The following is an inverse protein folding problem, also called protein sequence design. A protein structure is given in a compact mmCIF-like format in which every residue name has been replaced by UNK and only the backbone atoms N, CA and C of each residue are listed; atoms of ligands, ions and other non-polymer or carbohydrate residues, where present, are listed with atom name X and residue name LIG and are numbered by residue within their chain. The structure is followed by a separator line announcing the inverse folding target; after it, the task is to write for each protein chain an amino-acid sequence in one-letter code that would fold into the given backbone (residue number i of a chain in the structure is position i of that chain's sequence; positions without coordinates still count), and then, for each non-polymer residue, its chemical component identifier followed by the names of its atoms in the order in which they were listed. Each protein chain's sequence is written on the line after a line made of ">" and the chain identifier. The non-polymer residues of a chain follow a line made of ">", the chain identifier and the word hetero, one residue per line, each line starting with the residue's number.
data_IF_197577991403
#
_entry.id   IF_197577991403
#
_cell.length_a   1.000
_cell.length_b   1.000
_cell.length_c   1.000
_cell.angle_alpha   90.00
_cell.angle_beta   90.00
_cell.angle_gamma   90.00
#
_symmetry.space_group_name_H-M   'P 1'
#
loop_
_entity.id
_entity.type
_entity.pdbx_description
1 polymer ?
#
# COMPACT_ATOMS: atom_id res chain seq x y z
N UNK A 1 -6.63 47.03 51.01
CA UNK A 1 -7.81 47.85 50.62
C UNK A 1 -8.50 47.16 49.34
N UNK A 2 -9.36 46.19 50.17
CA UNK A 2 -11.04 45.95 49.71
C UNK A 2 -11.38 45.35 48.76
N UNK A 3 -12.12 44.36 48.94
CA UNK A 3 -13.25 43.80 47.74
C UNK A 3 -14.47 44.36 47.89
N UNK A 4 -15.42 44.02 47.34
CA UNK A 4 -16.69 43.79 47.31
C UNK A 4 -17.48 42.92 46.68
N UNK A 5 -17.57 41.16 46.93
CA UNK A 5 -18.94 40.67 47.46
C UNK A 5 -19.69 41.08 46.35
N UNK A 6 -20.74 39.75 45.63
CA UNK A 6 -21.89 39.02 45.35
C UNK A 6 -23.37 40.05 46.08
N UNK A 7 -24.53 39.36 45.15
CA UNK A 7 -25.62 38.80 45.56
C UNK A 7 -26.00 37.98 44.74
N UNK A 8 -26.34 36.62 45.45
CA UNK A 8 -27.44 35.52 44.93
C UNK A 8 -28.99 36.21 44.85
N UNK A 9 -29.45 35.97 43.90
CA UNK A 9 -30.83 35.59 44.03
C UNK A 9 -31.77 34.19 43.55
N UNK A 10 -32.37 33.79 44.32
CA UNK A 10 -33.25 32.62 43.97
C UNK A 10 -34.52 33.19 44.21
N UNK A 11 -35.53 32.44 43.47
CA UNK A 11 -37.29 32.19 43.66
C UNK A 11 -37.05 31.30 42.28
N UNK A 12 -37.47 30.14 42.87
CA UNK A 12 -38.95 29.45 43.72
C UNK A 12 -39.85 29.66 42.33
N UNK A 13 -40.12 28.10 42.57
CA UNK A 13 -41.51 27.19 42.38
C UNK A 13 -42.66 27.50 41.98
N UNK A 14 -43.38 27.10 40.92
CA UNK A 14 -45.03 26.77 41.04
C UNK A 14 -45.26 25.60 40.35
N UNK A 15 -45.39 24.62 40.97
CA UNK A 15 -46.27 23.18 40.82
C UNK A 15 -47.42 23.83 40.60
N UNK A 16 -48.23 23.05 38.82
CA UNK A 16 -49.46 22.86 39.07
C UNK A 16 -49.93 21.61 38.27
N UNK A 17 -50.59 21.01 38.98
CA UNK A 17 -51.22 19.42 38.51
C UNK A 17 -52.22 19.72 38.45
N UNK A 18 -53.00 18.70 36.64
CA UNK A 18 -54.26 18.68 36.62
C UNK A 18 -54.68 17.36 36.02
N UNK A 19 -55.12 16.49 36.50
CA UNK A 19 -55.43 15.24 35.77
C UNK A 19 -56.40 14.89 35.16
N UNK A 20 -56.41 13.34 34.14
CA UNK A 20 -57.70 12.86 33.80
C UNK A 20 -57.79 13.72 32.56
N UNK A 21 -57.96 12.37 31.13
CA UNK A 21 -58.89 11.89 30.81
C UNK A 21 -58.31 10.57 29.91
N UNK A 22 -59.23 9.22 30.76
CA UNK A 22 -58.73 7.75 29.94
C UNK A 22 -59.05 7.51 28.40
N UNK A 23 -58.63 7.45 27.44
CA UNK A 23 -59.09 7.04 25.94
C UNK A 23 -58.39 6.18 25.73
N UNK A 24 -59.44 5.04 25.69
CA UNK A 24 -58.91 3.56 25.43
C UNK A 24 -59.01 3.38 24.05
N UNK A 25 -57.76 3.32 23.50
CA UNK A 25 -57.37 2.95 21.80
C UNK A 25 -57.55 1.68 21.61
N UNK A 26 -58.43 0.74 20.63
CA UNK A 26 -58.29 -0.24 20.57
C UNK A 26 -56.60 -0.54 19.45
N UNK A 27 -56.18 -1.84 19.67
CA UNK A 27 -55.03 -2.06 19.24
C UNK A 27 -55.62 -3.08 18.08
N UNK A 28 -55.98 -2.74 16.92
CA UNK A 28 -55.46 -3.73 15.51
C UNK A 28 -54.68 -4.14 15.23
N UNK A 29 -54.42 -5.06 15.48
CA UNK A 29 -53.31 -6.15 14.92
C UNK A 29 -53.90 -6.18 13.88
N UNK A 30 -52.49 -5.30 12.40
CA UNK A 30 -52.28 -5.62 11.34
C UNK A 30 -51.86 -6.83 10.92
N UNK A 31 -52.09 -7.94 10.45
CA UNK A 31 -51.79 -9.84 10.07
C UNK A 31 -50.80 -9.13 8.71
N UNK A 32 -49.82 -9.12 9.09
CA UNK A 32 -48.63 -9.29 7.96
C UNK A 32 -48.85 -10.67 7.13
N UNK A 33 -49.37 -10.91 5.66
CA UNK A 33 -48.83 -11.84 5.08
C UNK A 33 -47.99 -12.79 4.88
N UNK A 34 -47.81 -13.69 5.75
CA UNK A 34 -46.50 -14.70 5.04
C UNK A 34 -46.79 -15.31 3.86
N UNK A 35 -45.85 -14.25 3.27
CA UNK A 35 -45.20 -15.12 1.80
C UNK A 35 -45.07 -16.57 1.71
N UNK A 36 -45.44 -17.49 1.24
CA UNK A 36 -45.36 -18.91 1.19
C UNK A 36 -44.12 -18.57 0.20
N UNK A 37 -42.81 -19.75 0.49
CA UNK A 37 -41.80 -19.53 -0.45
C UNK A 37 -41.93 -21.04 -0.93
N UNK A 38 -42.47 -20.72 -2.53
CA UNK A 38 -42.48 -21.73 -2.71
C UNK A 38 -41.18 -22.90 -3.11
N UNK A 39 -40.80 -23.99 -2.91
CA UNK A 39 -39.39 -24.23 -2.98
C UNK A 39 -39.10 -24.86 -4.70
N UNK A 40 -37.84 -23.84 -4.77
CA UNK A 40 -37.59 -23.55 -6.08
C UNK A 40 -36.59 -24.91 -6.38
N UNK A 41 -37.77 -25.58 -7.05
CA UNK A 41 -37.13 -26.96 -7.74
C UNK A 41 -35.37 -26.89 -8.76
N UNK A 42 -34.69 -27.86 -7.83
CA UNK A 42 -32.75 -28.03 -8.13
C UNK A 42 -32.99 -27.95 -9.53
N UNK A 43 -32.29 -27.22 -10.33
CA UNK A 43 -31.45 -27.03 -11.35
C UNK A 43 -30.73 -28.42 -11.83
N UNK A 44 -30.65 -28.75 -12.76
CA UNK A 44 -29.66 -30.10 -13.14
C UNK A 44 -28.38 -29.33 -12.92
N UNK A 45 -26.93 -30.05 -12.46
CA UNK A 45 -25.98 -29.53 -12.70
C UNK A 45 -25.40 -29.93 -13.97
N UNK A 46 -25.42 -28.74 -14.84
CA UNK A 46 -24.54 -28.75 -16.07
C UNK A 46 -22.67 -28.88 -15.63
N UNK A 47 -22.69 -29.87 -15.58
CA UNK A 47 -20.83 -30.02 -15.43
C UNK A 47 -20.82 -29.34 -16.56
N UNK A 48 -19.74 -28.49 -16.53
CA UNK A 48 -18.90 -27.17 -17.58
C UNK A 48 -17.86 -28.72 -17.67
N UNK A 49 -17.73 -29.11 -18.88
CA UNK A 49 -16.11 -29.81 -19.02
C UNK A 49 -15.19 -28.76 -19.04
N UNK A 50 -14.16 -29.13 -18.14
CA UNK A 50 -12.95 -27.77 -18.00
C UNK A 50 -12.31 -28.28 -19.42
N UNK A 51 -12.83 -27.52 -20.79
CA UNK A 51 -11.42 -27.33 -21.59
C UNK A 51 -10.54 -26.85 -21.50
N UNK A 52 -9.32 -28.08 -20.80
CA UNK A 52 -8.12 -27.51 -21.22
C UNK A 52 -7.86 -26.99 -22.39
N UNK A 53 -7.52 -24.95 -22.15
CA UNK A 53 -7.17 -24.86 -23.37
C UNK A 53 -5.69 -25.13 -23.39
N UNK A 54 -5.48 -25.64 -24.50
CA UNK A 54 -3.75 -25.14 -24.69
C UNK A 54 -3.45 -24.31 -24.81
N UNK A 55 -1.94 -23.81 -23.99
CA UNK A 55 -1.60 -22.66 -24.32
C UNK A 55 -1.41 -21.95 -25.95
N UNK A 56 -1.52 -21.13 -25.89
CA UNK A 56 -1.39 -20.64 -27.48
C UNK A 56 -0.18 -20.42 -27.46
N UNK A 57 0.98 -20.99 -28.34
CA UNK A 57 2.77 -20.58 -28.52
C UNK A 57 2.74 -18.97 -28.60
N UNK A 58 3.61 -19.18 -27.59
CA UNK A 58 4.07 -17.93 -27.41
C UNK A 58 5.57 -17.48 -28.85
N UNK A 59 4.65 -16.36 -29.31
CA UNK A 59 5.54 -16.06 -30.73
C UNK A 59 6.89 -15.55 -30.39
N UNK A 60 7.56 -16.77 -30.88
CA UNK A 60 9.25 -16.93 -31.31
C UNK A 60 9.92 -15.49 -31.28
N UNK A 61 9.31 -14.19 -31.57
CA UNK A 61 10.10 -12.68 -31.55
C UNK A 61 10.20 -12.01 -30.95
N UNK A 62 10.93 -12.80 -29.19
CA UNK A 62 11.61 -11.98 -28.61
C UNK A 62 13.20 -11.54 -28.87
N UNK A 63 13.63 -10.27 -29.39
CA UNK A 63 14.81 -10.29 -29.46
C UNK A 63 15.80 -11.08 -28.47
N UNK A 64 16.61 -11.56 -29.43
CA UNK A 64 17.36 -12.27 -28.74
C UNK A 64 18.76 -11.57 -28.04
N UNK A 65 18.89 -11.22 -27.00
CA UNK A 65 19.15 -11.16 -25.57
C UNK A 65 20.71 -11.41 -25.59
N UNK A 66 21.89 -11.12 -25.54
CA UNK A 66 23.09 -11.52 -25.61
C UNK A 66 22.82 -13.00 -24.37
N UNK A 67 23.22 -13.89 -24.55
CA UNK A 67 23.03 -15.23 -23.62
C UNK A 67 24.18 -14.96 -22.83
N UNK A 68 24.82 -14.19 -21.68
CA UNK A 68 25.19 -14.28 -21.02
C UNK A 68 24.62 -14.57 -19.17
N UNK A 69 24.55 -15.73 -18.97
CA UNK A 69 23.81 -16.48 -17.55
C UNK A 69 23.95 -15.34 -16.58
N UNK A 70 22.27 -14.91 -16.61
CA UNK A 70 22.36 -13.84 -14.77
C UNK A 70 22.87 -14.20 -13.87
N UNK A 71 23.33 -12.89 -13.41
CA UNK A 71 24.13 -12.86 -12.18
C UNK A 71 26.05 -13.00 -12.51
N UNK A 72 26.11 -12.87 -13.76
CA UNK A 72 27.65 -13.06 -14.40
C UNK A 72 27.84 -11.42 -14.73
N UNK A 73 27.53 -10.70 -14.59
CA UNK A 73 27.44 -9.55 -15.30
C UNK A 73 27.77 -8.35 -14.27
N UNK A 74 27.71 -8.73 -13.03
CA UNK A 74 28.43 -8.09 -11.90
C UNK A 74 27.72 -6.98 -11.45
N UNK A 75 26.23 -7.30 -11.64
CA UNK A 75 24.63 -6.42 -11.11
C UNK A 75 24.22 -6.76 -10.42
N UNK A 76 23.76 -5.85 -9.77
CA UNK A 76 22.89 -6.09 -8.65
C UNK A 76 21.38 -5.99 -9.24
N UNK A 77 20.84 -7.45 -8.83
CA UNK A 77 19.13 -7.53 -9.44
C UNK A 77 18.01 -7.17 -8.55
N UNK A 78 17.28 -6.15 -8.81
CA UNK A 78 16.57 -5.49 -8.23
C UNK A 78 14.71 -5.77 -9.14
N UNK A 79 14.02 -5.96 -8.42
CA UNK A 79 12.78 -6.29 -8.12
C UNK A 79 11.87 -5.29 -8.23
N UNK A 80 11.06 -4.15 -8.95
CA UNK A 80 10.53 -3.30 -8.59
C UNK A 80 8.94 -3.47 -8.99
N UNK A 81 8.25 -3.51 -7.96
CA UNK A 81 6.71 -3.55 -8.32
C UNK A 81 5.84 -2.25 -8.76
N UNK A 82 5.21 -1.80 -9.57
CA UNK A 82 4.39 -0.89 -10.30
C UNK A 82 5.33 0.11 -11.08
N UNK A 83 6.57 -0.42 -11.98
CA UNK A 83 7.84 0.42 -12.45
C UNK A 83 7.26 1.12 -13.79
N UNK A 84 5.96 0.65 -13.97
CA UNK A 84 5.47 1.55 -15.26
C UNK A 84 4.88 2.50 -14.81
N UNK A 85 5.34 3.55 -13.90
CA UNK A 85 4.69 4.71 -13.93
C UNK A 85 5.69 5.40 -12.69
N UNK A 86 5.03 6.62 -12.29
CA UNK A 86 5.36 7.23 -11.06
C UNK A 86 6.83 7.24 -10.41
N UNK A 87 6.63 7.08 -9.19
CA UNK A 87 7.82 6.63 -8.15
C UNK A 87 8.50 5.43 -9.09
N UNK A 88 7.84 4.68 -8.91
CA UNK A 88 8.43 3.08 -9.65
C UNK A 88 9.22 2.78 -10.75
N UNK A 89 8.62 4.16 -11.60
CA UNK A 89 9.43 4.07 -13.18
C UNK A 89 10.55 5.36 -12.91
N UNK A 90 10.55 6.21 -12.03
CA UNK A 90 11.57 6.86 -11.90
C UNK A 90 12.79 6.39 -11.25
N UNK A 91 12.45 5.40 -10.34
CA UNK A 91 13.88 4.64 -9.40
C UNK A 91 14.32 3.45 -10.33
N UNK A 92 13.24 2.88 -10.95
CA UNK A 92 13.96 1.78 -12.05
C UNK A 92 14.72 2.67 -13.12
N UNK A 93 14.39 3.72 -14.00
CA UNK A 93 15.24 4.39 -14.54
C UNK A 93 16.59 4.90 -13.90
N UNK A 94 16.45 5.27 -12.78
CA UNK A 94 17.64 5.72 -12.09
C UNK A 94 18.56 4.46 -11.97
N UNK A 95 18.29 3.64 -11.56
CA UNK A 95 18.67 2.18 -11.09
C UNK A 95 19.28 1.97 -12.42
N UNK A 96 18.92 1.61 -13.76
CA UNK A 96 19.22 1.20 -14.47
C UNK A 96 20.11 1.63 -15.31
N UNK A 97 20.53 3.31 -15.17
CA UNK A 97 21.39 4.57 -16.15
C UNK A 97 22.60 4.61 -14.64
N UNK A 98 22.34 3.98 -13.99
CA UNK A 98 23.72 4.11 -12.94
C UNK A 98 24.84 2.78 -13.45
N UNK A 99 24.14 1.71 -13.92
CA UNK A 99 25.12 0.95 -14.91
C UNK A 99 25.13 -0.67 -13.35
N UNK A 100 25.00 -0.29 -12.36
CA UNK A 100 25.57 -1.53 -10.62
C UNK A 100 23.87 -2.06 -10.97
N UNK A 101 23.11 -2.14 -12.09
CA UNK A 101 21.34 -2.42 -11.40
C UNK A 101 21.15 -3.33 -12.81
N UNK A 102 20.67 -4.33 -12.27
CA UNK A 102 20.07 -4.61 -13.35
C UNK A 102 18.10 -4.74 -12.94
N UNK A 103 17.38 -4.37 -13.81
CA UNK A 103 16.14 -3.42 -12.65
C UNK A 103 15.10 -4.71 -13.33
N UNK A 104 14.12 -5.73 -12.54
CA UNK A 104 13.34 -5.99 -12.69
C UNK A 104 11.74 -5.19 -12.96
N UNK A 105 11.24 -4.88 -13.62
CA UNK A 105 9.90 -4.05 -14.01
C UNK A 105 8.86 -4.86 -13.71
N UNK A 106 8.08 -5.49 -12.66
CA UNK A 106 7.27 -5.85 -12.23
C UNK A 106 5.81 -5.22 -12.64
N UNK A 107 5.10 -5.25 -13.86
CA UNK A 107 4.08 -4.48 -14.02
C UNK A 107 2.89 -6.05 -14.76
N UNK A 108 1.73 -4.70 -14.29
CA UNK A 108 0.22 -5.41 -14.77
C UNK A 108 0.14 -5.44 -16.85
N UNK A 109 0.74 -4.29 -17.11
CA UNK A 109 1.00 -3.79 -18.58
C UNK A 109 1.78 -3.65 -19.09
N UNK A 110 2.63 -5.29 -19.51
CA UNK A 110 3.83 -5.14 -20.10
C UNK A 110 4.36 -4.45 -21.29
N UNK A 111 3.32 -4.16 -22.38
CA UNK A 111 3.87 -2.71 -23.47
C UNK A 111 3.80 -1.46 -23.05
N UNK A 112 3.03 -0.94 -22.07
CA UNK A 112 3.23 0.61 -21.44
C UNK A 112 4.36 0.29 -20.89
N UNK A 113 5.16 -1.00 -19.93
CA UNK A 113 6.49 -0.65 -19.37
C UNK A 113 7.56 -0.86 -20.08
N UNK A 114 7.34 -1.36 -20.90
CA UNK A 114 8.33 -1.61 -22.20
C UNK A 114 8.89 -0.31 -22.81
N UNK A 115 7.82 0.83 -23.44
CA UNK A 115 7.34 2.18 -23.80
C UNK A 115 8.04 2.79 -22.89
N UNK A 116 7.55 2.83 -21.68
CA UNK A 116 8.00 4.13 -20.42
C UNK A 116 9.01 3.94 -20.17
N UNK A 117 9.97 2.40 -20.00
CA UNK A 117 11.26 2.31 -19.94
C UNK A 117 12.02 2.98 -21.17
N UNK A 118 11.73 2.50 -22.16
CA UNK A 118 12.23 3.23 -23.36
C UNK A 118 12.56 4.67 -23.85
N UNK A 119 11.47 5.42 -22.95
CA UNK A 119 10.87 6.81 -23.08
C UNK A 119 11.83 7.27 -21.85
N UNK A 120 12.10 6.58 -21.51
CA UNK A 120 13.18 6.76 -19.98
C UNK A 120 14.65 6.67 -20.06
N UNK A 121 14.95 6.53 -21.39
CA UNK A 121 16.03 6.05 -21.83
C UNK A 121 17.00 5.08 -21.09
N UNK A 122 16.32 3.65 -20.70
CA UNK A 122 16.91 2.93 -20.01
C UNK A 122 17.67 1.94 -20.99
N UNK A 123 18.72 1.52 -20.11
CA UNK A 123 20.01 1.05 -21.37
C UNK A 123 19.45 -0.15 -21.95
N UNK A 124 19.45 -0.29 -22.71
CA UNK A 124 19.57 -1.97 -23.14
C UNK A 124 20.12 -3.02 -22.64
N UNK A 125 19.24 -4.14 -22.24
CA UNK A 125 20.14 -4.66 -21.14
C UNK A 125 20.18 -4.59 -19.50
N UNK A 126 19.57 -3.39 -19.29
CA UNK A 126 19.57 -3.07 -18.40
C UNK A 126 18.25 -3.39 -17.20
N UNK A 127 17.26 -3.84 -18.11
CA UNK A 127 16.19 -4.15 -17.45
C UNK A 127 15.41 -4.96 -18.09
N UNK A 128 14.28 -5.32 -17.33
CA UNK A 128 13.65 -7.12 -17.97
C UNK A 128 11.79 -6.52 -17.71
N UNK A 129 11.48 -6.72 -18.15
CA UNK A 129 9.32 -6.17 -17.65
C UNK A 129 8.99 -7.74 -17.73
N UNK A 130 8.30 -8.04 -17.03
CA UNK A 130 7.91 -9.23 -16.27
C UNK A 130 6.44 -9.03 -15.59
N UNK A 131 5.30 -9.90 -15.83
CA UNK A 131 3.87 -9.81 -15.61
C UNK A 131 3.61 -9.82 -13.88
N UNK A 132 3.04 -8.95 -13.48
CA UNK A 132 3.03 -8.89 -12.32
C UNK A 132 1.88 -8.60 -11.75
N UNK A 133 0.27 -8.64 -11.31
CA UNK A 133 -0.80 -8.26 -10.85
C UNK A 133 -1.40 -8.60 -9.66
N UNK A 134 -0.92 -8.12 -8.50
CA UNK A 134 -0.87 -7.75 -6.86
C UNK A 134 -2.49 -8.19 -6.73
N UNK A 135 -3.46 -7.92 -7.77
CA UNK A 135 -5.18 -7.92 -7.46
C UNK A 135 -5.32 -9.52 -7.23
N UNK A 136 -4.27 -10.34 -8.30
CA UNK A 136 -4.24 -11.21 -8.06
C UNK A 136 -3.48 -12.60 -6.72
N UNK A 137 -3.89 -12.82 -6.32
CA UNK A 137 -2.90 -14.00 -5.52
C UNK A 137 -1.49 -15.26 -6.20
N UNK A 138 -2.65 -15.42 -7.16
CA UNK A 138 -2.48 -16.73 -8.36
C UNK A 138 -1.28 -15.78 -9.26
N UNK A 139 -1.46 -15.08 -10.01
CA UNK A 139 -0.17 -13.73 -10.28
C UNK A 139 1.04 -13.88 -9.59
N UNK A 140 1.00 -13.46 -8.21
CA UNK A 140 1.99 -13.58 -7.37
C UNK A 140 3.03 -14.97 -7.69
N UNK A 141 1.98 -15.64 -7.25
CA UNK A 141 2.66 -17.40 -7.63
C UNK A 141 3.13 -17.37 -8.57
N UNK A 142 2.43 -17.32 -9.94
CA UNK A 142 2.70 -17.01 -11.44
C UNK A 142 4.54 -16.39 -11.58
N UNK A 143 4.64 -15.44 -10.81
CA UNK A 143 5.35 -13.92 -11.30
C UNK A 143 6.58 -14.90 -10.23
N UNK A 144 6.77 -15.07 -9.43
CA UNK A 144 7.86 -15.79 -8.40
C UNK A 144 8.43 -17.04 -9.36
N UNK A 145 7.14 -17.98 -10.22
CA UNK A 145 7.69 -19.16 -11.02
C UNK A 145 8.46 -18.73 -11.66
N UNK A 146 7.68 -17.85 -12.63
CA UNK A 146 8.39 -17.50 -13.58
C UNK A 146 10.13 -16.59 -13.67
N UNK A 147 9.84 -15.98 -12.29
CA UNK A 147 11.32 -15.37 -11.97
C UNK A 147 12.41 -16.39 -11.91
N UNK A 148 11.90 -17.12 -10.38
CA UNK A 148 13.17 -18.37 -10.15
C UNK A 148 13.39 -19.39 -11.57
N UNK A 149 12.97 -19.37 -12.50
CA UNK A 149 12.83 -20.52 -13.53
C UNK A 149 13.46 -19.63 -14.49
N UNK A 150 13.92 -18.46 -14.14
CA UNK A 150 15.30 -18.04 -15.56
C UNK A 150 16.21 -17.59 -14.58
N UNK A 151 16.13 -18.27 -13.41
CA UNK A 151 17.41 -18.06 -12.72
C UNK A 151 18.75 -16.60 -12.19
N UNK A 152 17.10 -16.07 -12.08
CA UNK A 152 17.77 -14.58 -12.03
C UNK A 152 17.92 -14.65 -10.51
N UNK A 153 19.02 -14.12 -9.52
CA UNK A 153 19.88 -13.26 -8.35
C UNK A 153 18.25 -12.41 -8.36
N UNK A 154 18.49 -11.92 -7.00
CA UNK A 154 17.22 -11.06 -5.98
C UNK A 154 18.32 -10.49 -5.30
N UNK A 155 18.82 -9.38 -5.37
CA UNK A 155 19.72 -8.26 -4.45
C UNK A 155 18.94 -7.33 -3.72
N UNK A 156 17.30 -6.89 -4.51
CA UNK A 156 16.44 -6.09 -3.64
C UNK A 156 15.08 -6.74 -3.94
N UNK A 157 14.12 -6.85 -3.08
CA UNK A 157 12.77 -6.15 -3.39
C UNK A 157 12.14 -4.67 -2.97
N UNK A 158 11.90 -4.15 -3.96
CA UNK A 158 10.98 -2.48 -4.04
C UNK A 158 9.43 -3.08 -4.23
N UNK A 159 8.79 -2.97 -3.11
CA UNK A 159 7.19 -2.82 -2.71
C UNK A 159 6.86 -1.70 -2.43
N UNK A 160 6.89 -1.11 -4.43
CA UNK A 160 6.46 0.21 -4.89
C UNK A 160 4.74 0.60 -5.00
N UNK A 161 4.47 -0.28 -6.03
CA UNK A 161 2.64 -0.50 -6.09
C UNK A 161 1.85 -0.29 -5.38
N UNK A 162 0.45 0.54 -5.88
CA UNK A 162 -0.28 1.00 -4.89
C UNK A 162 -1.18 1.13 -5.61
N UNK A 163 -2.49 1.17 -5.05
CA UNK A 163 -3.77 2.09 -5.66
C UNK A 163 -4.11 2.89 -4.09
N UNK A 164 -4.83 3.97 -4.73
CA UNK A 164 -5.69 4.90 -4.01
C UNK A 164 -6.99 5.36 -4.39
N UNK A 165 -8.06 4.94 -3.87
CA UNK A 165 -9.42 4.98 -3.98
C UNK A 165 -10.21 5.96 -3.63
N UNK A 166 -10.16 6.76 -2.85
CA UNK A 166 -10.67 7.93 -2.61
C UNK A 166 -12.44 8.37 -2.89
N UNK A 167 -12.49 8.22 -3.74
CA UNK A 167 -13.50 8.82 -4.59
C UNK A 167 -14.82 7.44 -5.17
N UNK A 168 -14.77 6.41 -4.84
CA UNK A 168 -15.07 5.33 -4.96
C UNK A 168 -16.53 5.55 -4.07
N UNK A 169 -17.50 5.17 -3.58
CA UNK A 169 -18.40 5.66 -3.21
C UNK A 169 -19.02 3.69 -2.70
N UNK A 170 -18.39 3.05 -3.31
CA UNK A 170 -18.44 1.50 -2.71
C UNK A 170 -17.55 0.77 -2.80
N UNK A 171 -16.93 -0.21 -1.99
CA UNK A 171 -15.48 -0.96 -2.28
C UNK A 171 -15.72 -1.98 -3.36
N UNK A 172 -14.63 -1.96 -3.78
CA UNK A 172 -14.39 -2.78 -5.03
C UNK A 172 -13.16 -3.91 -4.46
N UNK A 173 -13.37 -5.10 -4.79
CA UNK A 173 -12.84 -6.75 -4.17
C UNK A 173 -11.88 -6.63 -5.43
N UNK A 174 -10.50 -7.42 -5.03
CA UNK A 174 -9.84 -8.61 -5.56
C UNK A 174 -10.74 -9.86 -6.18
N UNK A 175 -9.78 -10.27 -7.06
CA UNK A 175 -10.37 -11.69 -7.51
C UNK A 175 -10.48 -12.71 -6.57
N UNK A 176 -9.36 -12.46 -5.56
CA UNK A 176 -9.23 -12.91 -3.81
C UNK A 176 -10.19 -12.86 -3.03
N UNK A 177 -11.53 -11.78 -3.38
CA UNK A 177 -12.32 -11.43 -2.44
C UNK A 177 -11.82 -10.30 -1.15
N UNK A 178 -11.05 -9.63 -1.34
CA UNK A 178 -10.29 -8.64 -0.47
C UNK A 178 -10.66 -7.24 -1.24
N UNK A 179 -10.88 -6.29 0.01
CA UNK A 179 -10.95 -5.17 -0.79
C UNK A 179 -9.91 -4.26 -1.19
N UNK A 180 -9.87 -3.79 -2.49
CA UNK A 180 -8.88 -3.49 -3.52
C UNK A 180 -7.60 -2.73 -2.92
N UNK A 181 -7.61 -1.90 -1.90
CA UNK A 181 -6.38 -1.56 -0.71
C UNK A 181 -5.54 -1.94 -0.39
N UNK A 182 -6.32 -2.87 0.26
CA UNK A 182 -6.03 -4.02 1.29
C UNK A 182 -5.06 -4.82 0.49
N UNK A 183 -5.96 -5.70 -0.58
CA UNK A 183 -5.81 -6.96 -1.25
C UNK A 183 -4.01 -5.94 -2.09
N UNK A 184 -4.10 -5.54 -2.62
CA UNK A 184 -2.78 -4.83 -3.71
C UNK A 184 -1.94 -4.22 -2.71
N UNK A 185 -2.19 -3.41 -1.89
CA UNK A 185 -0.90 -2.76 -1.48
C UNK A 185 -0.20 -3.18 -0.47
N UNK A 186 -1.27 -4.13 0.47
CA UNK A 186 -0.58 -5.21 1.50
C UNK A 186 -0.39 -6.71 1.10
N UNK A 187 -1.46 -7.60 1.16
CA UNK A 187 -1.40 -8.85 0.80
C UNK A 187 -1.08 -9.36 -0.49
N UNK A 188 -0.82 -8.74 -1.28
CA UNK A 188 -0.23 -8.90 -2.60
C UNK A 188 0.98 -8.86 -2.32
N UNK A 189 1.76 -7.53 -2.06
CA UNK A 189 2.82 -7.71 -1.61
C UNK A 189 3.58 -8.48 -0.38
N UNK A 190 2.90 -8.98 0.72
CA UNK A 190 3.19 -9.76 2.02
C UNK A 190 3.39 -11.12 1.34
N UNK A 191 2.48 -11.62 0.19
CA UNK A 191 2.74 -12.95 -0.18
C UNK A 191 3.59 -12.54 -0.93
N UNK A 192 4.09 -12.18 -1.62
CA UNK A 192 5.43 -11.63 -2.82
C UNK A 192 6.88 -11.65 -1.78
N UNK A 193 6.63 -11.10 -0.48
CA UNK A 193 8.08 -11.00 0.14
C UNK A 193 8.19 -12.09 0.75
N UNK A 194 7.06 -12.94 0.92
CA UNK A 194 7.22 -14.84 1.49
C UNK A 194 7.80 -15.72 0.64
N UNK A 195 7.17 -15.67 -0.61
CA UNK A 195 7.98 -16.17 -1.69
C UNK A 195 9.37 -15.98 -2.02
N UNK A 196 9.59 -14.50 -2.16
CA UNK A 196 10.72 -14.56 -2.52
C UNK A 196 12.36 -14.54 -1.16
N UNK A 197 11.91 -14.94 0.23
CA UNK A 197 12.72 -14.26 1.00
C UNK A 197 13.97 -15.66 0.99
N UNK A 198 13.64 -16.90 0.60
CA UNK A 198 14.81 -17.44 0.40
C UNK A 198 15.77 -17.12 -0.71
N UNK A 199 15.28 -16.82 -1.68
CA UNK A 199 15.89 -16.03 -3.14
C UNK A 199 16.78 -15.11 -2.71
N UNK A 200 16.33 -14.24 -2.13
CA UNK A 200 16.68 -12.74 -1.34
C UNK A 200 18.08 -13.02 0.08
N UNK A 201 18.01 -14.02 0.54
CA UNK A 201 18.55 -14.41 1.30
C UNK A 201 20.18 -14.94 1.06
N UNK A 202 19.97 -15.16 -0.51
CA UNK A 202 21.17 -15.14 -1.25
C UNK A 202 22.13 -14.34 -1.65
N UNK A 203 21.13 -13.06 -1.78
CA UNK A 203 21.47 -12.15 -2.43
C UNK A 203 22.92 -11.30 -1.81
N UNK A 204 23.85 -10.75 -2.26
CA UNK A 204 24.88 -10.12 -1.67
C UNK A 204 24.64 -9.11 -0.70
N UNK A 205 23.83 -7.85 -0.77
CA UNK A 205 23.57 -6.88 0.02
C UNK A 205 21.96 -6.95 0.31
N UNK A 206 21.11 -7.90 0.21
CA UNK A 206 19.95 -8.39 0.26
C UNK A 206 18.80 -7.37 0.87
N UNK A 207 18.11 -6.53 -0.04
CA UNK A 207 17.13 -5.84 0.72
C UNK A 207 15.52 -5.65 0.26
N UNK A 208 14.73 -5.73 1.22
CA UNK A 208 13.62 -5.02 1.06
C UNK A 208 12.56 -4.13 1.55
N UNK A 209 12.67 -3.04 0.68
CA UNK A 209 12.04 -1.66 0.32
C UNK A 209 10.26 -1.53 -0.03
N UNK A 210 9.84 -1.11 1.20
CA UNK A 210 8.48 -0.64 0.82
C UNK A 210 8.02 0.50 1.26
N UNK A 211 7.08 0.96 0.03
CA UNK A 211 7.21 2.30 0.10
C UNK A 211 5.97 2.51 0.88
N UNK A 212 5.96 3.66 1.98
CA UNK A 212 5.48 3.55 2.79
C UNK A 212 4.92 4.83 2.82
N UNK A 213 4.03 5.86 3.68
CA UNK A 213 3.09 7.06 3.26
C UNK A 213 3.14 8.03 4.65
N UNK A 214 3.47 9.35 4.45
CA UNK A 214 3.19 10.14 5.67
C UNK A 214 1.72 10.03 6.21
N UNK A 215 0.36 9.97 5.34
CA UNK A 215 -0.94 9.32 5.81
C UNK A 215 -1.30 8.72 6.22
N UNK A 216 -0.50 7.44 6.65
CA UNK A 216 -0.85 6.18 7.16
C UNK A 216 0.09 6.49 8.91
N UNK A 217 1.03 7.65 8.95
CA UNK A 217 2.15 7.84 10.29
C UNK A 217 0.95 9.27 10.65
N UNK A 218 -0.09 9.04 11.81
CA UNK A 218 -0.18 9.78 12.94
C UNK A 218 0.52 11.06 13.72
N UNK A 219 1.83 10.71 13.20
CA UNK A 219 2.78 11.75 14.01
C UNK A 219 2.92 13.07 13.23
N UNK A 220 2.34 12.51 11.97
CA UNK A 220 2.28 13.73 11.03
C UNK A 220 0.76 15.05 10.61
N UNK A 221 1.50 16.36 10.28
CA UNK A 221 0.26 16.89 9.84
C UNK A 221 -0.39 15.73 9.07
N UNK A 222 0.00 15.32 7.52
CA UNK A 222 -0.99 14.46 6.60
C UNK A 222 -1.63 13.62 7.21
N UNK A 223 -1.37 12.72 8.23
CA UNK A 223 -1.75 11.01 9.25
C UNK A 223 -2.68 12.28 9.81
N UNK A 224 -2.73 12.86 10.25
CA UNK A 224 -3.83 13.98 11.23
C UNK A 224 -5.31 14.41 10.26
N UNK A 225 -5.22 15.02 9.35
CA UNK A 225 -6.16 14.72 8.27
C UNK A 225 -7.05 13.86 8.29
N UNK A 226 -8.05 13.97 8.32
CA UNK A 226 -9.75 13.09 8.66
C UNK A 226 -9.34 12.50 6.97
N UNK A 227 -9.97 11.05 6.61
CA UNK A 227 -10.22 10.16 8.55
C UNK A 227 -8.94 9.80 8.08
N UNK A 228 -8.56 9.60 9.56
CA UNK A 228 -6.86 9.12 10.19
C UNK A 228 -6.94 7.42 10.08
N UNK A 229 -5.87 6.77 9.94
CA UNK A 229 -5.64 5.68 9.82
C UNK A 229 -5.98 4.91 10.91
N UNK A 230 -6.80 3.89 10.97
CA UNK A 230 -6.94 3.04 12.23
C UNK A 230 -7.48 1.53 12.20
N UNK A 231 -6.55 0.77 12.48
CA UNK A 231 -6.78 -0.63 12.01
C UNK A 231 -7.61 -1.56 13.24
N UNK A 232 -7.79 -0.79 13.98
CA UNK A 232 -8.83 -0.80 15.30
C UNK A 232 -8.40 -2.57 15.59
N UNK A 233 -9.11 -3.68 15.96
CA UNK A 233 -8.66 -4.72 16.51
C UNK A 233 -8.19 -6.08 15.34
N UNK A 234 -8.21 -5.42 13.81
CA UNK A 234 -8.10 -6.08 12.66
C UNK A 234 -9.64 -6.94 12.53
N UNK A 235 -10.75 -6.92 13.11
CA UNK A 235 -11.97 -7.61 13.05
C UNK A 235 -12.39 -7.95 11.63
N UNK A 236 -12.49 -7.19 10.97
CA UNK A 236 -12.68 -6.38 9.36
C UNK A 236 -11.51 -7.18 8.04
N UNK A 237 -10.51 -7.47 8.71
CA UNK A 237 -9.34 -8.02 7.95
C UNK A 237 -9.92 -9.74 7.23
N UNK A 238 -10.52 -9.87 6.44
CA UNK A 238 -11.09 -11.22 6.05
C UNK A 238 -11.54 -11.09 4.74
N UNK A 239 -11.83 -12.08 4.29
CA UNK A 239 -12.55 -11.80 2.52
C UNK A 239 -13.98 -11.32 2.76
N UNK A 240 -14.36 -10.71 1.64
CA UNK A 240 -15.93 -10.27 1.96
C UNK A 240 -15.67 -8.87 2.59
N UNK A 241 -14.87 -8.28 3.47
CA UNK A 241 -14.75 -6.99 4.25
C UNK A 241 -14.41 -6.07 3.78
N UNK A 242 -15.26 -4.59 3.92
CA UNK A 242 -15.21 -3.52 3.34
C UNK A 242 -13.60 -3.00 4.13
N UNK A 243 -13.40 -2.38 5.38
CA UNK A 243 -12.69 -2.17 6.19
C UNK A 243 -12.10 -3.01 6.87
N UNK A 244 -10.53 -2.99 7.68
CA UNK A 244 -9.34 -3.53 7.91
C UNK A 244 -10.05 -3.64 9.93
N UNK A 245 -10.95 -2.25 10.17
CA UNK A 245 -11.74 -2.16 11.43
C UNK A 245 -13.23 -2.98 12.05
N UNK A 246 -13.69 -3.23 10.49
CA UNK A 246 -14.96 -3.79 10.14
C UNK A 246 -15.83 -2.54 10.44
N UNK A 247 -15.80 -1.14 9.82
CA UNK A 247 -16.16 0.14 9.94
C UNK A 247 -17.20 0.22 8.50
N UNK A 248 -17.46 1.07 8.00
CA UNK A 248 -18.15 1.77 6.72
C UNK A 248 -17.22 1.85 5.71
N UNK A 249 -17.29 1.53 4.51
CA UNK A 249 -16.18 2.12 3.36
C UNK A 249 -16.32 3.61 3.43
N UNK A 250 -14.39 3.56 3.53
CA UNK A 250 -13.84 4.73 3.42
C UNK A 250 -12.69 4.78 2.44
N UNK A 251 -12.71 4.65 0.97
CA UNK A 251 -11.55 4.31 0.08
C UNK A 251 -10.12 5.41 0.27
N UNK A 252 -10.16 6.37 1.43
CA UNK A 252 -9.47 7.17 1.40
C UNK A 252 -8.80 6.95 2.94
N UNK A 253 -9.61 6.03 3.97
CA UNK A 253 -8.75 5.55 5.33
C UNK A 253 -8.52 4.09 4.56
N UNK A 254 -9.41 3.36 3.93
CA UNK A 254 -8.51 2.17 3.05
C UNK A 254 -7.01 2.20 2.69
N UNK A 255 -6.92 3.40 2.16
CA UNK A 255 -5.41 3.27 1.69
C UNK A 255 -4.41 3.72 2.69
N UNK A 256 -4.82 4.09 3.51
CA UNK A 256 -4.15 4.82 4.96
C UNK A 256 -3.89 3.92 5.58
N UNK A 257 -5.13 3.17 5.97
CA UNK A 257 -4.76 1.71 6.58
C UNK A 257 -3.75 0.67 5.87
N UNK A 258 -4.43 0.91 4.47
CA UNK A 258 -3.22 -0.38 4.50
C UNK A 258 -1.61 -0.02 3.99
N UNK A 259 -1.18 1.68 4.28
CA UNK A 259 0.07 2.00 4.68
C UNK A 259 0.59 1.56 5.79
N UNK A 260 -0.22 1.54 6.73
CA UNK A 260 -0.11 1.32 8.40
C UNK A 260 -0.04 -0.57 8.46
N UNK A 261 -0.60 -1.00 7.77
CA UNK A 261 -0.33 -2.42 7.16
C UNK A 261 1.66 -2.82 6.47
N UNK A 262 1.49 -1.64 5.75
CA UNK A 262 2.61 -2.14 5.20
C UNK A 262 3.48 -1.66 6.37
N UNK A 263 3.78 -1.10 6.94
CA UNK A 263 4.93 -0.30 7.91
C UNK A 263 5.08 -1.60 9.15
N UNK A 264 3.74 -2.10 9.67
CA UNK A 264 3.51 -3.04 10.61
C UNK A 264 4.24 -4.42 10.25
N UNK A 265 4.10 -4.45 8.86
CA UNK A 265 4.51 -5.54 7.86
C UNK A 265 5.87 -5.49 7.82
N UNK A 266 6.57 -4.53 7.34
CA UNK A 266 7.92 -3.92 7.86
C UNK A 266 8.85 -4.57 8.88
N UNK A 267 8.27 -4.14 10.01
CA UNK A 267 9.07 -4.24 11.02
C UNK A 267 8.74 -5.90 11.79
N UNK A 268 7.66 -6.38 11.59
CA UNK A 268 7.39 -7.89 11.95
C UNK A 268 8.31 -8.68 10.58
N UNK A 269 8.89 -8.40 9.64
CA UNK A 269 9.91 -8.95 8.48
C UNK A 269 11.16 -8.58 9.13
N UNK A 270 11.60 -7.18 9.60
CA UNK A 270 12.59 -6.93 10.41
C UNK A 270 13.03 -8.12 11.48
N UNK A 271 12.16 -8.42 12.49
CA UNK A 271 11.80 -8.90 13.82
C UNK A 271 11.98 -10.93 13.70
N UNK A 272 11.63 -11.09 12.26
CA UNK A 272 12.03 -12.44 12.32
C UNK A 272 12.43 -13.07 11.17
N UNK A 273 12.89 -12.11 10.35
CA UNK A 273 13.76 -12.76 9.29
C UNK A 273 15.25 -11.78 8.84
N UNK A 274 15.41 -10.71 9.78
CA UNK A 274 16.76 -9.79 9.59
C UNK A 274 18.13 -10.75 10.14
N UNK A 275 17.98 -11.35 11.44
CA UNK A 275 19.16 -11.90 11.66
C UNK A 275 18.98 -13.24 11.28
N UNK A 276 17.84 -13.46 11.26
CA UNK A 276 17.99 -14.77 10.22
C UNK A 276 18.24 -15.69 8.60
N UNK A 277 18.28 -14.41 7.72
CA UNK A 277 18.37 -14.54 6.43
C UNK A 277 19.49 -13.49 6.29
N UNK A 278 20.16 -12.18 7.28
CA UNK A 278 20.89 -11.03 6.69
C UNK A 278 20.44 -10.42 5.92
N UNK A 279 19.02 -10.08 5.72
CA UNK A 279 17.94 -9.00 4.72
C UNK A 279 18.17 -8.16 5.58
N UNK A 280 18.48 -7.22 5.20
CA UNK A 280 17.70 -5.47 5.76
C UNK A 280 16.03 -5.09 4.77
N UNK A 281 15.60 -4.58 5.64
CA UNK A 281 14.37 -4.47 5.86
C UNK A 281 14.18 -2.90 6.07
N UNK A 282 13.60 -1.96 5.40
CA UNK A 282 13.19 -0.84 5.29
C UNK A 282 11.88 -0.25 4.59
N UNK A 283 11.94 0.66 5.22
CA UNK A 283 10.47 1.51 4.88
C UNK A 283 10.69 2.73 4.29
N UNK A 284 9.69 3.54 3.46
CA UNK A 284 10.49 5.04 3.02
C UNK A 284 8.99 5.68 2.64
N UNK A 285 9.20 7.54 3.02
CA UNK A 285 8.46 8.10 2.52
C UNK A 285 9.12 9.15 1.73
N UNK A 286 9.63 8.84 0.17
CA UNK A 286 9.94 9.97 -0.81
C UNK A 286 9.60 11.29 -0.56
N UNK A 287 8.77 11.69 -0.14
CA UNK A 287 8.59 13.16 -0.42
C UNK A 287 6.71 13.33 -1.26
N UNK A 288 6.08 14.21 -0.87
CA UNK A 288 4.70 14.28 -1.10
C UNK A 288 4.93 14.14 -3.62
N UNK A 289 5.27 13.59 -3.77
CA UNK A 289 4.80 13.36 -5.33
C UNK A 289 3.29 14.10 -5.86
N UNK A 290 2.97 14.65 -5.82
CA UNK A 290 1.90 15.21 -6.21
C UNK A 290 1.14 14.92 -7.67
N UNK A 291 2.31 14.64 -8.99
CA UNK A 291 1.66 14.33 -9.96
C UNK A 291 1.82 13.07 -10.43
N UNK A 292 1.96 12.02 -9.92
CA UNK A 292 1.82 10.18 -9.82
C UNK A 292 0.29 10.25 -10.33
N UNK A 293 0.06 9.39 -11.11
CA UNK A 293 -0.97 8.32 -11.44
C UNK A 293 -2.43 8.24 -10.32
N UNK A 294 -1.39 8.15 -9.09
CA UNK A 294 -1.84 7.65 -7.62
C UNK A 294 -2.87 8.74 -7.52
N UNK A 295 -2.47 10.04 -7.96
CA UNK A 295 -3.84 11.08 -7.67
C UNK A 295 -5.03 10.84 -8.59
N UNK A 296 -5.12 9.99 -9.71
CA UNK A 296 -5.65 9.86 -11.07
C UNK A 296 -7.40 10.12 -11.16
N UNK A 297 -7.71 9.39 -9.59
CA UNK A 297 -9.09 9.38 -9.00
C UNK A 297 -9.53 10.99 -8.67
N UNK A 298 -8.61 12.06 -8.14
CA UNK A 298 -9.00 13.12 -7.55
C UNK A 298 -9.76 14.07 -9.09
N UNK A 299 -10.49 14.98 -8.78
CA UNK A 299 -11.43 15.92 -9.42
C UNK A 299 -10.14 16.85 -10.15
N UNK A 300 -10.28 16.99 -11.38
CA UNK A 300 -9.10 17.74 -12.71
C UNK A 300 -8.60 18.92 -11.92
N UNK A 301 -9.47 19.75 -11.43
CA UNK A 301 -9.72 21.21 -10.50
C UNK A 301 -7.76 20.68 -9.34
N UNK A 302 -8.28 19.80 -8.38
CA UNK A 302 -7.69 19.20 -7.28
C UNK A 302 -6.03 18.55 -8.13
N UNK A 303 -5.98 18.05 -8.92
CA UNK A 303 -5.07 17.84 -9.89
C UNK A 303 -4.08 19.11 -10.01
N UNK A 304 -4.82 19.95 -10.68
CA UNK A 304 -3.91 21.21 -11.03
C UNK A 304 -3.56 22.05 -9.95
N UNK A 305 -4.45 22.34 -9.36
CA UNK A 305 -4.30 22.90 -8.14
C UNK A 305 -3.08 23.04 -7.08
N UNK A 306 -3.30 21.05 -6.14
CA UNK A 306 -2.59 20.69 -5.39
C UNK A 306 -1.19 20.65 -5.72
N UNK A 307 -0.26 20.36 -6.56
CA UNK A 307 0.85 20.21 -6.98
C UNK A 307 1.43 21.76 -6.69
N UNK A 308 0.58 23.01 -7.27
CA UNK A 308 0.93 24.29 -7.56
C UNK A 308 1.19 24.67 -5.65
N UNK A 309 -0.45 24.32 -4.80
CA UNK A 309 -0.57 24.18 -3.68
C UNK A 309 1.05 24.05 -2.77
N UNK A 310 1.53 22.70 -2.99
CA UNK A 310 2.29 21.86 -2.60
C UNK A 310 3.80 22.61 -2.72
N UNK A 311 4.07 23.31 -4.32
CA UNK A 311 5.38 23.48 -4.28
C UNK A 311 5.15 25.10 -4.04
N UNK A 312 4.77 26.28 -3.81
CA UNK A 312 4.48 27.65 -3.61
C UNK A 312 4.47 27.44 -1.89
N UNK A 313 3.49 26.89 -1.61
CA UNK A 313 2.92 27.40 -0.46
C UNK A 313 3.62 26.22 0.84
N UNK A 314 3.02 25.24 0.86
CA UNK A 314 3.80 23.95 2.22
C UNK A 314 5.25 23.95 1.73
N UNK A 315 5.88 24.13 -0.06
CA UNK A 315 7.10 23.96 0.10
C UNK A 315 7.14 22.10 0.64
N UNK A 316 6.65 20.95 0.35
CA UNK A 316 6.47 19.50 0.71
C UNK A 316 6.52 19.05 -0.91
N UNK A 317 6.65 19.54 -1.79
CA UNK A 317 6.47 19.01 -3.49
C UNK A 317 7.71 18.33 -3.38
N UNK A 318 8.03 17.09 -4.09
CA UNK A 318 9.10 16.53 -4.56
C UNK A 318 8.76 16.14 -6.26
N UNK A 319 9.82 15.94 -6.64
CA UNK A 319 9.96 15.75 -8.37
C UNK A 319 9.68 14.41 -8.53
N UNK A 320 9.01 13.84 -9.39
CA UNK A 320 9.05 11.92 -9.56
C UNK A 320 10.56 11.64 -9.88
N UNK A 321 11.24 12.36 -10.18
CA UNK A 321 12.50 12.33 -10.55
C UNK A 321 13.61 12.57 -9.29
N UNK A 322 13.59 13.17 -8.25
CA UNK A 322 14.19 13.09 -7.12
C UNK A 322 13.53 11.93 -6.22
N UNK A 323 12.43 11.94 -6.37
CA UNK A 323 11.71 10.27 -5.18
C UNK A 323 12.46 9.16 -5.49
N UNK A 324 12.27 9.27 -7.11
CA UNK A 324 12.82 7.92 -7.99
C UNK A 324 14.43 7.72 -6.98
N UNK A 325 15.71 8.72 -7.50
CA UNK A 325 16.56 9.15 -6.69
C UNK A 325 16.66 8.64 -5.14
N UNK A 326 15.28 9.25 -4.82
CA UNK A 326 15.71 8.74 -3.03
C UNK A 326 15.27 7.36 -2.52
N UNK A 327 14.51 6.66 -3.63
CA UNK A 327 14.25 5.27 -3.66
C UNK A 327 15.12 4.54 -3.58
N UNK A 328 16.01 4.92 -4.91
CA UNK A 328 17.72 4.19 -5.16
C UNK A 328 18.29 4.35 -4.46
N UNK A 329 18.43 5.74 -3.55
CA UNK A 329 19.39 5.27 -2.14
C UNK A 329 19.32 4.69 -1.25
N UNK A 330 17.44 4.58 -0.85
CA UNK A 330 17.33 3.17 0.08
C UNK A 330 18.11 1.24 -0.47
N UNK A 331 17.10 1.69 -1.59
CA UNK A 331 17.59 0.62 -2.09
C UNK A 331 19.02 -0.08 -2.40
N UNK A 332 20.27 0.95 -2.35
CA UNK A 332 21.84 0.70 -2.68
C UNK A 332 22.65 1.53 -1.72
N UNK A 333 22.53 2.72 -0.94
CA UNK A 333 22.94 3.01 -0.11
C UNK A 333 23.63 2.60 0.85
N UNK A 334 25.22 2.65 1.42
CA UNK A 334 25.74 2.35 2.67
C UNK A 334 24.97 2.83 4.09
N UNK A 335 24.54 4.00 3.90
CA UNK A 335 23.91 4.81 4.83
C UNK A 335 22.71 4.27 5.17
N UNK A 336 21.70 3.63 4.16
CA UNK A 336 20.82 2.93 4.89
C UNK A 336 20.76 1.42 5.49
N UNK A 337 21.78 1.10 5.08
CA UNK A 337 22.14 -0.71 5.83
C UNK A 337 21.31 -1.03 7.16
N UNK A 338 20.84 0.36 7.88
CA UNK A 338 19.86 -0.67 9.41
C UNK A 338 18.70 -1.10 9.13
N UNK A 339 18.55 -2.32 9.05
CA UNK A 339 17.26 -2.65 9.07
C UNK A 339 16.25 -2.63 10.01
N UNK A 340 14.97 -2.30 10.08
CA UNK A 340 13.49 -2.08 10.37
C UNK A 340 13.51 -0.17 10.61
N UNK A 341 13.94 0.31 9.69
CA UNK A 341 14.20 2.00 9.66
C UNK A 341 13.03 2.57 8.66
N UNK A 342 11.92 3.39 9.10
CA UNK A 342 11.55 4.05 8.27
C UNK A 342 12.15 5.73 7.96
N UNK A 343 12.81 5.98 6.29
CA UNK A 343 13.14 6.41 5.97
C UNK A 343 12.34 8.00 5.46
N UNK A 344 13.21 8.78 5.47
CA UNK A 344 12.40 10.11 5.26
C UNK A 344 13.67 11.60 4.66
N UNK A 345 13.19 12.32 4.29
CA UNK A 345 14.25 13.24 4.22
C UNK A 345 14.08 14.50 4.36
N UNK A 346 14.72 15.35 5.73
CA UNK A 346 14.09 16.82 5.84
C UNK A 346 14.21 18.56 4.97
N UNK A 347 13.72 17.78 3.82
CA UNK A 347 13.82 19.16 2.80
C UNK A 347 13.12 19.95 3.20
N UNK A 348 12.68 21.46 2.29
CA UNK A 348 12.93 22.85 2.47
C UNK A 348 10.97 23.16 2.70
N UNK A 349 10.72 21.81 3.05
CA UNK A 349 9.42 21.62 3.84
C UNK A 349 9.32 23.00 5.31
N UNK A 350 8.51 23.97 5.21
CA UNK A 350 8.41 24.71 6.28
C UNK A 350 7.39 24.21 7.51
N UNK A 351 7.95 23.92 8.30
CA UNK A 351 6.99 23.26 9.41
C UNK A 351 5.87 22.95 9.32
N UNK A 352 5.86 21.79 9.10
CA UNK A 352 4.59 21.03 9.34
C UNK A 352 4.94 19.96 10.56
N UNK A 353 4.87 20.53 12.15
CA UNK A 353 5.22 19.69 13.36
C UNK A 353 6.25 19.11 13.21
N UNK A 354 6.92 19.02 14.65
CA UNK A 354 8.40 18.24 14.90
C UNK A 354 8.64 16.95 13.87
N UNK A 355 9.57 16.57 12.93
CA UNK A 355 9.49 15.20 12.63
C UNK A 355 8.90 15.64 10.98
N UNK A 356 8.65 16.53 10.37
CA UNK A 356 8.15 16.87 8.96
C UNK A 356 8.94 16.37 8.10
N UNK A 357 8.77 15.61 7.12
CA UNK A 357 9.08 14.85 6.15
C UNK A 357 8.79 15.48 5.06
N UNK A 358 9.45 16.11 4.02
CA UNK A 358 8.94 16.71 2.86
C UNK A 358 10.11 17.69 2.10
N UNK A 359 9.46 17.99 1.30
CA UNK A 359 10.03 19.08 -0.23
C UNK A 359 11.19 18.50 -0.69
N UNK A 360 12.01 19.29 -1.50
CA UNK A 360 13.04 18.97 -2.11
C UNK A 360 14.30 19.44 -1.23
N UNK A 361 15.02 18.54 -1.79
CA UNK A 361 16.61 18.60 -1.68
C UNK A 361 16.45 17.56 0.26
N UNK A 362 17.53 17.88 0.62
CA UNK A 362 17.57 18.05 2.50
C UNK A 362 18.49 16.32 2.24
N UNK A 363 18.55 15.90 3.45
CA UNK A 363 18.91 14.66 4.13
C UNK A 363 18.14 13.83 4.91
N UNK A 364 18.56 12.73 4.22
CA UNK A 364 18.06 11.55 4.87
C UNK A 364 18.17 11.12 6.36
N UNK A 365 17.04 11.06 6.79
CA UNK A 365 16.53 10.80 8.16
C UNK A 365 15.65 9.70 8.73
N UNK A 366 15.73 8.70 9.80
CA UNK A 366 15.54 7.87 10.40
C UNK A 366 14.26 8.43 10.74
N UNK A 367 12.84 8.41 10.28
CA UNK A 367 11.68 9.14 11.04
C UNK A 367 10.92 8.32 12.07
N UNK A 368 10.10 8.63 12.97
CA UNK A 368 9.86 8.31 14.20
C UNK A 368 8.62 8.08 13.38
N UNK A 369 7.70 5.97 13.31
CA UNK A 369 6.62 6.29 13.25
C UNK A 369 5.52 6.64 14.62
N UNK A 370 4.11 6.65 14.09
CA UNK A 370 3.37 6.41 14.87
C UNK A 370 3.06 5.47 15.99
N UNK A 371 2.18 5.27 17.56
CA UNK A 371 1.92 4.41 17.98
C UNK A 371 1.05 2.80 17.20
N UNK A 372 0.32 3.13 16.46
CA UNK A 372 -0.32 2.19 15.78
C UNK A 372 0.99 1.35 15.04
N UNK A 373 1.66 2.32 14.47
CA UNK A 373 2.61 1.56 13.58
C UNK A 373 3.78 0.51 14.77
N UNK A 374 4.17 1.43 15.88
CA UNK A 374 4.87 0.36 16.68
C UNK A 374 4.26 -0.58 17.56
N UNK A 375 2.71 -0.70 17.39
CA UNK A 375 1.96 -1.73 18.04
C UNK A 375 2.53 -3.01 17.74
N UNK A 376 3.65 -3.75 19.06
CA UNK A 376 4.07 -5.05 18.57
C UNK A 376 2.90 -6.35 18.34
N UNK A 377 2.02 -6.18 19.11
CA UNK A 377 1.05 -7.06 19.41
C UNK A 377 -0.25 -6.82 18.03
N UNK A 378 -0.18 -5.92 17.79
CA UNK A 378 -1.19 -5.24 16.73
C UNK A 378 0.01 -5.89 15.25
N UNK A 379 1.20 -5.67 15.18
CA UNK A 379 1.99 -6.19 14.07
C UNK A 379 1.69 -7.81 13.78
N UNK A 380 2.26 -8.84 15.18
CA UNK A 380 2.44 -10.18 15.33
C UNK A 380 0.91 -10.61 14.88
N UNK A 381 -0.75 -9.93 15.10
CA UNK A 381 -1.62 -10.46 14.84
C UNK A 381 -1.92 -10.01 13.51
N UNK A 382 -1.75 -9.24 12.61
CA UNK A 382 -1.75 -8.53 11.48
C UNK A 382 -1.17 -9.58 10.24
N UNK A 383 0.21 -10.20 10.69
CA UNK A 383 1.29 -10.50 10.42
C UNK A 383 0.64 -12.52 10.18
N UNK A 384 -0.02 -12.99 11.51
CA UNK A 384 -0.62 -13.94 11.00
C UNK A 384 -1.89 -14.38 10.79
N UNK A 385 -2.87 -13.35 10.37
CA UNK A 385 -4.27 -13.08 9.63
C UNK A 385 -3.91 -13.06 8.10
N UNK A 386 -2.42 -11.80 7.97
CA UNK A 386 -2.28 -12.43 6.61
C UNK A 386 -1.34 -13.65 5.95
N UNK A 387 -0.72 -14.13 6.60
CA UNK A 387 -0.04 -15.36 6.26
C UNK A 387 -1.76 -16.64 6.30
N UNK A 388 -2.61 -16.61 6.81
CA UNK A 388 -3.89 -17.61 6.84
C UNK A 388 -4.85 -16.59 5.17
N UNK A 389 -4.54 -15.62 4.96
CA UNK A 389 -5.53 -15.09 4.01
C UNK A 389 -4.78 -15.38 2.74
N UNK A 390 -3.69 -15.12 2.34
CA UNK A 390 -2.78 -15.78 1.40
C UNK A 390 -2.16 -17.36 1.47
N UNK A 391 -2.83 -17.78 2.25
CA UNK A 391 -2.49 -19.49 1.89
C UNK A 391 -0.93 -19.62 2.66
N UNK A 392 -0.21 -19.03 3.01
CA UNK A 392 1.13 -19.88 3.47
C UNK A 392 1.37 -20.51 5.03
N UNK A 393 -0.01 -20.41 5.95
CA UNK A 393 -0.01 -20.89 7.29
C UNK A 393 -0.38 -22.20 7.57
#
# INVERSE_FOLDING_TARGET
>A
MSRPTVPRHQLATTARATARTAGRSAIVRAAVPVCRVNPIAAAPAVRRAVATAAAAPVSENAPKSSDKAPGKDGKRYVVVTGASSGLGLHAAAHMARSGDYHVVMACRDFAKAQREAQGMGMPSGSFTVMHLDLESLDSVRDFVSNYTARGYPIDALVCNAAVYLPTDPEPSFTPDGFERSVGINHLGHFLLCHLLVDSLAKGTDPRVVIVGSVTGNANTLAGQIPPIADLGDLSGLSRGATMIDGGEYDGAKAYKDSKVCNMLTMREMHKRWHDKYGITFGSLYPGCIAETALFREKRGWFRWLFPRFQKYVTKAYVSQAEAGERLAQVVGSPDTKQSGVYWSWNGEAKNIGEGAAGGSGGLIFENEPSDEVTDDAKAARLWEISEKLVGIA
#
